data_IF_683036108285
#
_entry.id   IF_683036108285
#
_cell.length_a   1.000
_cell.length_b   1.000
_cell.length_c   1.000
_cell.angle_alpha   90.00
_cell.angle_beta   90.00
_cell.angle_gamma   90.00
#
_symmetry.space_group_name_H-M   'P 1'
#
loop_
_entity.id
_entity.type
_entity.pdbx_description
1 polymer ?
#
# COMPACT_ATOMS: atom_id res chain seq x y z
N UNK A 1 4.43 -17.34 -5.00
CA UNK A 1 5.67 -16.38 -6.07
C UNK A 1 4.05 -15.65 -7.03
N UNK A 2 4.66 -14.08 -5.93
CA UNK A 2 3.34 -12.98 -6.96
C UNK A 2 4.24 -11.62 -6.82
N UNK A 3 5.60 -11.68 -6.16
CA UNK A 3 6.65 -10.03 -6.43
C UNK A 3 6.76 -10.16 -8.15
N UNK A 4 6.44 -9.53 -8.39
CA UNK A 4 7.19 -9.77 -10.44
C UNK A 4 7.91 -7.99 -10.40
N UNK A 5 7.83 -7.12 -9.53
CA UNK A 5 8.37 -5.95 -9.54
C UNK A 5 8.19 -5.05 -8.37
N UNK A 6 9.18 -4.50 -8.04
CA UNK A 6 9.41 -3.92 -6.29
C UNK A 6 8.32 -2.25 -6.56
N UNK A 7 7.54 -2.38 -7.50
CA UNK A 7 6.31 -1.26 -7.62
C UNK A 7 5.14 -1.83 -6.55
N UNK A 8 4.93 -1.32 -6.05
CA UNK A 8 3.39 -1.23 -5.22
C UNK A 8 2.20 -2.52 -6.13
N UNK A 9 2.07 -2.32 -7.17
CA UNK A 9 1.25 -3.14 -8.18
C UNK A 9 1.47 -3.42 -9.07
N UNK A 10 2.75 -4.15 -8.82
CA UNK A 10 3.39 -5.24 -9.40
C UNK A 10 3.32 -6.97 -8.83
N UNK A 11 2.23 -7.09 -8.37
CA UNK A 11 1.94 -8.46 -7.98
C UNK A 11 0.03 -8.49 -7.99
N UNK A 12 -0.28 -10.04 -8.24
CA UNK A 12 -1.57 -9.91 -8.16
C UNK A 12 -2.49 -9.62 -7.09
N UNK A 13 -2.04 -9.97 -5.96
CA UNK A 13 -2.94 -9.47 -5.03
C UNK A 13 -3.10 -7.95 -4.66
N UNK A 14 -2.07 -6.82 -5.16
CA UNK A 14 -2.21 -5.89 -5.37
C UNK A 14 -3.43 -5.35 -6.44
N UNK A 15 -3.15 -5.85 -7.66
CA UNK A 15 -4.24 -5.66 -8.69
C UNK A 15 -5.64 -6.19 -8.15
N UNK A 16 -5.67 -7.29 -7.87
CA UNK A 16 -7.18 -7.29 -7.12
C UNK A 16 -7.76 -6.50 -5.69
N UNK A 17 -6.91 -6.48 -4.81
CA UNK A 17 -7.39 -5.03 -4.18
C UNK A 17 -7.70 -3.77 -4.75
N UNK A 18 -7.16 -3.89 -6.01
CA UNK A 18 -7.06 -2.48 -6.54
C UNK A 18 -8.55 -2.23 -7.71
N UNK A 19 -8.88 -3.88 -8.05
CA UNK A 19 -10.10 -3.51 -8.16
C UNK A 19 -11.39 -3.76 -7.64
N UNK A 20 -11.08 -3.75 -6.28
CA UNK A 20 -11.96 -4.26 -5.37
C UNK A 20 -12.16 -2.45 -4.93
N UNK A 21 -11.76 -1.95 -4.56
CA UNK A 21 -10.89 -0.07 -4.22
C UNK A 21 -11.51 0.39 -5.64
N UNK A 22 -12.24 0.15 -6.66
CA UNK A 22 -12.91 0.82 -7.76
C UNK A 22 -14.45 0.64 -7.65
N UNK A 23 -14.60 -0.71 -6.86
CA UNK A 23 -15.96 -1.07 -6.84
C UNK A 23 -16.48 0.58 -5.78
N UNK A 24 -15.56 0.99 -4.51
CA UNK A 24 -16.37 1.92 -3.62
C UNK A 24 -15.73 2.92 -4.20
N UNK A 25 -16.70 4.36 -3.79
CA UNK A 25 -16.24 5.44 -3.65
C UNK A 25 -15.75 6.62 -2.29
N UNK A 26 -15.36 5.88 -1.27
CA UNK A 26 -14.99 6.26 -0.43
C UNK A 26 -13.52 5.54 0.45
N UNK A 27 -13.01 6.03 1.36
CA UNK A 27 -11.62 5.81 2.02
C UNK A 27 -11.68 4.41 2.68
N UNK A 28 -12.79 3.71 2.51
CA UNK A 28 -13.22 2.55 4.00
C UNK A 28 -12.40 1.38 3.22
N UNK A 29 -11.84 0.63 1.62
CA UNK A 29 -11.39 -0.16 1.62
C UNK A 29 -9.54 -0.09 1.81
N UNK A 30 -9.40 1.18 1.55
CA UNK A 30 -8.07 1.57 2.14
C UNK A 30 -7.58 1.48 3.72
N UNK A 31 -8.68 2.11 4.35
CA UNK A 31 -8.78 2.41 6.05
C UNK A 31 -8.97 0.16 6.51
N UNK A 32 -9.56 0.07 5.73
CA UNK A 32 -9.76 -1.63 5.96
C UNK A 32 -7.88 -2.14 5.93
N UNK A 33 -7.46 -2.08 4.70
CA UNK A 33 -6.06 -2.96 4.55
C UNK A 33 -5.11 -2.44 5.47
N UNK A 34 -5.23 -1.23 5.93
CA UNK A 34 -4.31 -0.72 7.05
C UNK A 34 -4.60 -1.15 8.42
N UNK A 35 -6.04 -1.56 8.46
CA UNK A 35 -6.47 -1.72 9.52
C UNK A 35 -5.70 -3.63 9.57
N UNK A 36 -6.20 -4.56 9.06
CA UNK A 36 -5.62 -5.49 8.94
C UNK A 36 -4.03 -6.00 9.16
N UNK A 37 -3.37 -5.08 9.04
CA UNK A 37 -1.88 -5.02 9.14
C UNK A 37 -1.66 -4.24 10.38
N UNK A 38 -2.53 -3.76 11.13
CA UNK A 38 -2.31 -2.59 11.99
C UNK A 38 -2.79 -3.53 13.48
N UNK A 39 -3.68 -4.49 13.22
CA UNK A 39 -4.62 -5.06 14.29
C UNK A 39 -4.11 -6.59 14.33
N UNK A 40 -3.13 -7.04 14.19
CA UNK A 40 -2.48 -8.16 14.32
C UNK A 40 -1.83 -8.17 14.87
N UNK A 41 -0.69 -6.81 15.77
CA UNK A 41 0.10 -6.86 16.05
C UNK A 41 0.98 -7.32 16.60
N UNK A 42 1.94 -8.33 17.03
CA UNK A 42 3.00 -8.52 17.05
C UNK A 42 3.38 -10.15 16.67
N UNK A 43 1.90 -10.75 15.90
CA UNK A 43 2.00 -11.94 15.25
C UNK A 43 1.86 -11.75 13.79
N UNK A 44 3.08 -12.83 13.31
CA UNK A 44 3.41 -12.94 11.70
C UNK A 44 2.48 -12.43 10.79
N UNK A 45 2.93 -11.43 10.04
CA UNK A 45 2.16 -11.41 9.10
C UNK A 45 2.36 -11.64 7.91
N UNK A 46 1.15 -11.97 7.24
CA UNK A 46 0.99 -12.74 5.91
C UNK A 46 1.44 -11.91 4.75
N UNK A 47 2.20 -12.62 3.77
CA UNK A 47 2.53 -11.57 2.47
C UNK A 47 1.24 -10.83 1.97
N UNK A 48 0.47 -11.44 1.49
CA UNK A 48 -0.65 -10.87 0.71
C UNK A 48 -1.51 -10.06 1.79
N UNK A 49 -1.74 -9.62 3.14
CA UNK A 49 -2.09 -8.42 3.95
C UNK A 49 -0.71 -7.41 3.41
N UNK A 50 0.13 -7.63 3.61
CA UNK A 50 1.29 -6.40 3.37
C UNK A 50 1.37 -5.76 1.91
N UNK A 51 0.91 -6.93 0.83
CA UNK A 51 0.69 -6.41 -0.52
C UNK A 51 -0.60 -5.59 -0.81
N UNK A 52 -1.43 -5.94 -0.07
CA UNK A 52 -2.67 -4.72 -0.15
C UNK A 52 -2.51 -3.66 1.05
N UNK A 53 -2.17 -3.59 2.12
CA UNK A 53 -1.57 -2.45 3.03
C UNK A 53 -0.53 -1.28 1.56
N UNK A 54 0.42 -2.65 1.33
CA UNK A 54 1.51 -1.27 0.01
C UNK A 54 0.77 -0.97 -1.03
N UNK A 55 -0.25 -1.43 -1.62
CA UNK A 55 -1.24 -1.14 -2.68
C UNK A 55 -2.27 0.54 -2.07
N UNK A 56 -2.68 -0.24 -0.86
CA UNK A 56 -3.34 1.10 -0.43
C UNK A 56 -2.86 2.23 0.02
N UNK A 57 -1.61 1.96 0.15
CA UNK A 57 -0.61 3.21 0.81
C UNK A 57 0.01 4.33 -0.50
N UNK A 58 0.05 3.06 -1.77
CA UNK A 58 0.40 3.83 -3.10
C UNK A 58 -1.07 4.53 -3.42
N UNK A 59 -2.43 3.88 -3.51
CA UNK A 59 -3.42 4.83 -3.83
C UNK A 59 -3.74 6.08 -2.53
N UNK A 60 -3.34 6.13 -1.63
CA UNK A 60 -3.59 7.08 -0.73
C UNK A 60 -2.47 8.46 -0.98
N UNK A 61 -1.25 7.89 -1.17
CA UNK A 61 -0.18 8.63 -1.92
C UNK A 61 -1.03 9.41 -3.17
N UNK A 62 -1.34 8.79 -4.54
CA UNK A 62 -1.86 9.17 -5.27
C UNK A 62 -3.07 10.17 -5.49
N UNK A 63 -4.17 9.94 -4.31
CA UNK A 63 -5.28 11.11 -3.53
C UNK A 63 -4.40 11.98 -3.43
N UNK A 64 -3.08 12.30 -2.73
CA UNK A 64 -2.60 13.29 -2.51
C UNK A 64 -1.77 14.16 -2.92
N UNK A 65 -1.18 13.10 -4.75
CA UNK A 65 -0.12 13.88 -5.46
C UNK A 65 -0.66 13.13 -6.79
N UNK A 66 -1.10 13.56 -8.32
CA UNK A 66 -1.32 13.60 -9.22
C UNK A 66 -0.08 13.00 -9.56
N UNK A 67 0.84 13.65 -9.64
CA UNK A 67 2.08 13.33 -10.32
C UNK A 67 2.40 11.25 -10.46
N UNK A 68 2.03 11.33 -8.71
CA UNK A 68 1.98 9.24 -8.09
C UNK A 68 1.06 8.71 -8.89
N UNK A 69 -0.47 9.67 -8.77
CA UNK A 69 -1.26 8.65 -9.32
C UNK A 69 -1.10 8.19 -10.86
N UNK A 70 -0.76 9.29 -11.43
CA UNK A 70 -0.31 9.14 -12.87
C UNK A 70 0.38 8.29 -12.72
N UNK A 71 1.55 8.16 -12.74
CA UNK A 71 3.21 6.91 -13.17
C UNK A 71 2.95 5.99 -12.40
N UNK A 72 2.30 5.60 -10.98
CA UNK A 72 2.52 4.87 -9.87
C UNK A 72 1.01 4.04 -9.85
N UNK A 73 0.07 4.79 -10.29
CA UNK A 73 -1.31 3.75 -9.85
C UNK A 73 -1.81 3.31 -11.35
N UNK A 74 -2.20 2.03 -11.21
CA UNK A 74 -3.19 1.36 -12.26
C UNK A 74 -4.60 2.25 -12.79
N UNK A 75 -5.00 1.96 -13.55
CA UNK A 75 -6.13 2.83 -14.40
C UNK A 75 -7.31 2.89 -13.50
N UNK A 76 -7.55 1.71 -12.90
CA UNK A 76 -8.95 1.72 -12.07
C UNK A 76 -8.51 2.24 -10.86
N UNK A 77 -7.37 2.27 -10.46
CA UNK A 77 -7.07 3.94 -9.17
C UNK A 77 -7.17 5.16 -9.45
N UNK A 78 -7.07 5.76 -10.47
CA UNK A 78 -6.77 6.60 -11.18
C UNK A 78 -8.40 6.81 -11.63
N UNK A 79 -9.08 6.39 -12.07
CA UNK A 79 -10.48 6.26 -12.15
C UNK A 79 -11.23 6.63 -10.92
N UNK A 80 -11.15 5.62 -9.64
CA UNK A 80 -11.54 5.69 -8.67
C UNK A 80 -11.17 7.45 -8.07
N UNK A 81 -10.03 7.74 -7.88
CA UNK A 81 -9.01 8.89 -7.85
C UNK A 81 -10.32 9.97 -7.98
N UNK A 82 -10.17 10.10 -9.28
CA UNK A 82 -11.14 10.91 -10.07
C UNK A 82 -12.57 11.59 -9.42
N UNK A 83 -12.90 10.26 -8.37
CA UNK A 83 -14.10 10.42 -8.00
C UNK A 83 -14.52 10.39 -6.47
N UNK A 84 -13.05 10.70 -6.28
CA UNK A 84 -13.31 11.28 -4.67
C UNK A 84 -13.13 12.36 -4.39
N UNK A 85 -14.08 12.88 -3.28
CA UNK A 85 -14.02 14.14 -3.21
C UNK A 85 -13.56 14.61 -2.03
N UNK A 86 -13.27 13.17 -1.13
CA UNK A 86 -12.77 13.28 -0.20
C UNK A 86 -11.33 12.88 -0.30
N UNK A 87 -10.43 13.59 0.92
CA UNK A 87 -9.10 14.34 1.25
C UNK A 87 -8.50 13.12 2.72
N UNK A 88 -7.45 12.10 2.57
CA UNK A 88 -6.72 11.51 3.50
C UNK A 88 -6.95 12.69 4.76
N UNK A 89 -7.90 12.01 5.77
CA UNK A 89 -7.28 12.56 7.49
C UNK A 89 -6.13 12.28 7.99
N UNK A 90 -5.76 13.30 9.10
CA UNK A 90 -4.59 12.56 9.59
C UNK A 90 -4.30 11.37 10.30
N UNK A 91 -5.56 10.82 10.65
CA UNK A 91 -5.63 9.57 11.44
C UNK A 91 -5.43 8.53 10.32
N UNK A 92 -5.97 8.41 9.18
CA UNK A 92 -5.58 7.73 7.71
C UNK A 92 -3.96 7.41 7.42
N UNK A 93 -3.87 9.18 7.62
CA UNK A 93 -2.28 8.92 6.96
C UNK A 93 -1.20 7.94 8.37
N UNK A 94 -1.52 7.93 9.40
CA UNK A 94 -0.92 7.77 10.85
C UNK A 94 -1.01 5.93 10.19
N UNK A 95 -2.67 5.80 9.96
CA UNK A 95 -2.34 4.01 9.72
C UNK A 95 -1.23 3.70 8.95
N UNK A 96 -1.96 4.59 7.95
CA UNK A 96 -0.89 4.18 6.16
C UNK A 96 0.80 3.69 6.94
N UNK A 97 1.19 5.03 7.82
CA UNK A 97 2.78 5.02 7.90
C UNK A 97 3.03 3.59 8.99
N UNK A 98 1.99 3.64 10.27
CA UNK A 98 2.07 1.99 11.04
C UNK A 98 2.28 0.50 10.25
N UNK A 99 1.04 0.70 9.36
CA UNK A 99 1.09 -0.41 8.38
C UNK A 99 2.66 -0.71 7.53
N UNK A 100 2.64 0.63 6.89
CA UNK A 100 4.26 0.18 5.63
C UNK A 100 5.81 -0.07 7.28
N UNK A 101 5.33 0.59 8.37
CA UNK A 101 5.88 -0.17 9.61
C UNK A 101 6.27 -1.46 9.53
N UNK A 102 4.97 -1.81 9.56
CA UNK A 102 4.96 -2.64 9.80
C UNK A 102 5.26 -4.02 8.96
N UNK A 103 5.05 -4.07 7.80
CA UNK A 103 5.18 -4.57 6.31
C UNK A 103 7.20 -4.40 6.67
N UNK A 104 7.65 -3.69 6.84
CA UNK A 104 9.23 -3.28 6.56
C UNK A 104 9.76 -3.81 8.33
N UNK A 105 9.17 -4.40 9.41
CA UNK A 105 9.56 -5.22 10.35
C UNK A 105 9.72 -6.93 9.78
N UNK A 106 10.31 -7.35 11.07
CA UNK A 106 11.11 -8.97 10.55
C UNK A 106 10.01 -9.73 10.82
N UNK A 107 8.71 -9.61 11.56
CA UNK A 107 7.64 -10.54 11.44
C UNK A 107 6.62 -10.03 10.15
N UNK A 108 7.50 -10.00 9.01
CA UNK A 108 6.29 -9.68 7.54
C UNK A 108 7.09 -11.01 7.02
N UNK A 109 5.92 -11.61 6.72
CA UNK A 109 6.07 -12.58 5.22
C UNK A 109 6.78 -11.78 3.88
N UNK A 110 6.02 -10.57 3.67
CA UNK A 110 6.35 -10.28 2.88
C UNK A 110 7.76 -9.46 2.68
N UNK A 111 8.67 -8.91 3.63
CA UNK A 111 9.75 -8.08 3.72
C UNK A 111 10.65 -10.05 3.78
N UNK A 112 10.82 -10.92 4.32
CA UNK A 112 11.62 -11.92 3.95
C UNK A 112 11.11 -12.38 2.86
N UNK A 113 10.17 -12.64 1.44
CA UNK A 113 10.30 -12.51 0.09
C UNK A 113 11.06 -11.29 -0.42
N UNK A 114 10.97 -10.62 0.30
CA UNK A 114 11.56 -9.32 -0.98
C UNK A 114 13.48 -9.84 -0.19
N UNK A 115 14.01 -10.31 0.74
CA UNK A 115 15.48 -10.39 1.50
C UNK A 115 15.76 -11.34 0.56
N UNK A 116 15.06 -12.57 0.12
CA UNK A 116 15.83 -13.07 -1.11
C UNK A 116 16.18 -12.85 -2.18
N UNK A 117 15.80 -11.47 -2.53
CA UNK A 117 15.67 -11.14 -3.61
C UNK A 117 17.10 -9.91 -3.91
N UNK A 118 17.73 -10.11 -4.98
CA UNK A 118 18.65 -8.45 -5.58
C UNK A 118 18.26 -7.54 -5.19
N UNK A 119 16.40 -7.08 -5.26
CA UNK A 119 16.35 -5.90 -5.06
C UNK A 119 15.50 -5.41 -4.03
N UNK A 120 15.79 -6.16 -2.70
CA UNK A 120 15.33 -6.01 -1.49
C UNK A 120 15.54 -4.71 -0.98
N UNK A 121 16.79 -4.16 -1.31
CA UNK A 121 16.99 -2.59 -0.61
C UNK A 121 15.84 -1.50 -1.51
N UNK A 122 16.31 -1.82 -3.11
CA UNK A 122 15.22 -0.88 -3.96
C UNK A 122 13.85 -0.65 -3.47
N UNK A 123 13.18 -2.50 -2.92
CA UNK A 123 12.04 -2.38 -2.35
C UNK A 123 11.48 -1.66 -1.19
N UNK A 124 12.76 -1.67 -0.10
CA UNK A 124 13.04 -1.03 1.13
C UNK A 124 12.39 0.45 0.82
N UNK A 125 13.34 1.06 -0.16
CA UNK A 125 12.96 2.81 -0.67
C UNK A 125 11.78 2.75 -0.75
N UNK A 126 11.56 2.06 -1.80
CA UNK A 126 10.02 2.29 -2.35
C UNK A 126 9.02 2.32 -1.27
N UNK A 127 8.72 1.86 -0.25
CA UNK A 127 8.26 1.87 0.92
C UNK A 127 8.46 3.14 1.80
N UNK A 128 9.63 3.55 2.19
CA UNK A 128 9.64 4.70 3.24
C UNK A 128 9.95 5.62 1.99
N UNK A 129 9.97 5.72 0.75
CA UNK A 129 9.77 6.51 -0.20
C UNK A 129 7.63 6.75 -0.01
N UNK A 130 7.29 5.77 -0.03
CA UNK A 130 5.59 6.42 0.25
C UNK A 130 5.63 6.70 1.72
N UNK A 131 6.21 6.40 2.54
CA UNK A 131 5.45 7.08 3.88
C UNK A 131 6.05 8.54 4.03
N UNK A 132 7.16 8.95 3.10
CA UNK A 132 7.88 10.23 3.16
C UNK A 132 6.28 11.33 2.51
N UNK A 133 6.03 10.48 1.32
CA UNK A 133 4.86 11.52 0.64
C UNK A 133 3.65 11.79 1.55
N UNK A 134 3.51 10.31 2.38
CA UNK A 134 2.40 10.51 3.39
C UNK A 134 2.03 10.96 4.32
N UNK A 135 3.87 11.56 4.67
CA UNK A 135 4.13 12.69 5.61
C UNK A 135 2.91 12.55 7.24
N UNK A 136 3.11 13.72 8.17
CA UNK A 136 2.24 13.82 9.49
C UNK A 136 1.11 14.23 9.19
#
# INVERSE_FOLDING_TARGET
>A
MGAWSHEPFGNDTALDWAAELATVKNLAVIEAAFDAVNEDGEDYLDASAGEEAVAAAQALAGLMSPAILANACPESVQDWARQMAEQPNPALKRKARQALQRVLSESSELRELWEETDDFAAWQDSLRGLQAVIGT
#
